data_IF_334920167111
#
_entry.id   IF_334920167111
#
_cell.length_a   1.000
_cell.length_b   1.000
_cell.length_c   1.000
_cell.angle_alpha   90.00
_cell.angle_beta   90.00
_cell.angle_gamma   90.00
#
_symmetry.space_group_name_H-M   'P 1'
#
loop_
_entity.id
_entity.type
_entity.pdbx_description
1 polymer ?
#
# COMPACT_ATOMS: atom_id res chain seq x y z
N UNK A 1 5.94 4.07 -13.26
CA UNK A 1 6.96 4.72 -12.01
C UNK A 1 6.81 5.77 -12.24
N UNK A 2 6.61 6.56 -10.83
CA UNK A 2 6.66 8.29 -10.93
C UNK A 2 7.96 8.36 -10.19
N UNK A 3 8.67 10.04 -10.54
CA UNK A 3 9.63 10.41 -9.80
C UNK A 3 9.48 10.43 -8.06
N UNK A 4 10.93 10.45 -7.62
CA UNK A 4 10.64 11.17 -5.86
C UNK A 4 9.65 12.03 -5.85
N UNK A 5 9.89 13.70 -7.10
CA UNK A 5 9.10 14.55 -6.97
C UNK A 5 7.51 14.53 -6.90
N UNK A 6 7.37 13.43 -7.59
CA UNK A 6 5.79 13.70 -8.01
C UNK A 6 4.92 12.43 -6.51
N UNK A 7 6.06 11.70 -6.16
CA UNK A 7 5.95 11.13 -5.06
C UNK A 7 5.57 12.29 -3.79
N UNK A 8 6.63 12.94 -3.57
CA UNK A 8 6.40 14.27 -2.24
C UNK A 8 5.17 15.16 -3.01
N UNK A 9 4.71 15.23 -4.04
CA UNK A 9 3.45 15.90 -4.63
C UNK A 9 2.33 15.33 -4.02
N UNK A 10 2.44 13.73 -4.19
CA UNK A 10 1.14 13.00 -4.25
C UNK A 10 1.30 12.62 -2.46
N UNK A 11 2.48 13.03 -1.82
CA UNK A 11 1.65 12.96 -0.39
C UNK A 11 1.24 14.29 0.21
N UNK A 12 1.36 15.49 -0.45
CA UNK A 12 1.09 16.66 0.02
C UNK A 12 -0.17 16.43 -0.26
N UNK A 13 -0.51 16.30 -1.62
CA UNK A 13 -1.95 16.21 -1.98
C UNK A 13 -2.96 15.43 -1.07
N UNK A 14 -2.16 14.37 -0.95
CA UNK A 14 -3.06 13.01 0.10
C UNK A 14 -3.54 13.82 0.95
N UNK A 15 -2.12 14.70 1.74
CA UNK A 15 -2.61 14.69 3.36
C UNK A 15 -3.28 16.37 3.21
N UNK A 16 -3.42 17.28 2.10
CA UNK A 16 -4.36 18.68 2.17
C UNK A 16 -5.82 17.63 1.81
N UNK A 17 -6.11 17.04 1.65
CA UNK A 17 -7.14 16.81 0.84
C UNK A 17 -7.68 15.33 2.00
N UNK A 18 -7.27 15.49 2.64
CA UNK A 18 -7.82 14.06 3.70
C UNK A 18 -7.75 12.55 3.25
N UNK A 19 -7.01 12.44 2.14
CA UNK A 19 -7.39 11.21 1.76
C UNK A 19 -6.80 10.09 2.49
N UNK A 20 -7.16 8.97 3.33
CA UNK A 20 -6.76 7.96 3.70
C UNK A 20 -7.01 6.78 2.52
N UNK A 21 -6.00 5.97 2.42
CA UNK A 21 -5.62 4.99 1.69
C UNK A 21 -6.46 3.84 2.21
N UNK A 22 -7.16 3.05 1.75
CA UNK A 22 -7.86 1.69 2.14
C UNK A 22 -6.46 0.52 2.49
N UNK A 23 -6.38 0.29 3.61
CA UNK A 23 -5.73 -1.05 3.85
C UNK A 23 -6.62 -2.19 4.05
N UNK A 24 -6.82 -3.43 2.75
CA UNK A 24 -7.80 -4.14 3.08
C UNK A 24 -6.62 -5.66 3.75
N UNK A 25 -5.55 -5.77 3.63
CA UNK A 25 -4.36 -6.48 4.36
C UNK A 25 -3.43 -6.14 4.74
N UNK A 26 -3.73 -6.33 6.28
CA UNK A 26 -1.98 -5.91 6.96
C UNK A 26 -1.30 -7.51 7.43
N UNK A 27 0.24 -7.58 6.95
CA UNK A 27 0.62 -8.92 7.27
C UNK A 27 1.70 -8.88 7.97
N UNK A 28 2.72 -8.94 9.04
CA UNK A 28 3.94 -9.44 9.56
C UNK A 28 4.97 -9.11 8.12
N UNK A 29 6.18 -8.88 7.90
CA UNK A 29 6.75 -9.10 7.12
C UNK A 29 7.31 -10.76 6.97
N UNK A 30 7.35 -11.44 8.02
CA UNK A 30 7.54 -13.00 8.15
C UNK A 30 6.70 -13.76 6.95
N UNK A 31 5.80 -12.99 6.74
CA UNK A 31 4.77 -13.84 6.04
C UNK A 31 4.54 -12.82 4.55
N UNK A 32 5.39 -12.18 4.31
CA UNK A 32 5.35 -11.64 2.95
C UNK A 32 4.92 -12.12 1.90
N UNK A 33 5.63 -13.67 1.86
CA UNK A 33 5.12 -14.82 0.87
C UNK A 33 3.98 -14.86 0.46
N UNK A 34 3.16 -15.11 1.39
CA UNK A 34 1.45 -15.32 1.76
C UNK A 34 0.87 -14.19 0.97
N UNK A 35 1.33 -13.08 1.63
CA UNK A 35 0.65 -11.45 0.95
C UNK A 35 0.88 -10.84 -0.18
N UNK A 36 2.19 -11.77 -1.04
CA UNK A 36 2.61 -11.29 -2.44
C UNK A 36 1.52 -12.92 -2.76
N UNK A 37 1.17 -13.59 -2.40
CA UNK A 37 0.40 -14.87 -3.05
C UNK A 37 -0.35 -14.67 -3.20
N UNK A 38 -1.35 -13.63 -1.97
CA UNK A 38 -2.74 -13.20 -2.15
C UNK A 38 -2.91 -12.12 -3.12
N UNK A 39 -2.13 -11.06 -3.25
CA UNK A 39 -1.85 -10.15 -4.62
C UNK A 39 -2.20 -10.81 -6.12
N UNK A 40 -1.40 -11.91 -5.98
CA UNK A 40 -1.28 -13.21 -7.40
C UNK A 40 -2.50 -13.65 -7.25
N UNK A 41 -3.20 -13.93 -6.72
CA UNK A 41 -4.63 -14.50 -6.55
C UNK A 41 -6.21 -13.57 -6.65
N UNK A 42 -5.96 -12.32 -6.73
CA UNK A 42 -6.72 -10.62 -6.86
C UNK A 42 -7.60 -11.25 -5.36
N UNK A 43 -7.05 -12.08 -4.53
CA UNK A 43 -7.31 -11.54 -3.10
C UNK A 43 -7.06 -10.04 -2.45
N UNK A 44 -7.44 -9.43 -2.93
CA UNK A 44 -7.11 -7.64 -2.27
C UNK A 44 -8.26 -6.76 -2.29
N UNK A 45 -8.58 -6.39 -0.73
CA UNK A 45 -9.20 -4.81 -1.28
C UNK A 45 -8.13 -3.69 -1.27
N UNK A 46 -7.68 -3.13 -1.19
CA UNK A 46 -6.90 -1.95 -1.25
C UNK A 46 -5.79 -2.32 -1.70
N UNK A 47 -5.08 -1.91 0.07
CA UNK A 47 -3.45 -2.52 -0.29
C UNK A 47 -3.20 -3.40 0.81
N UNK A 48 -2.10 -4.05 0.53
CA UNK A 48 -1.18 -4.62 1.57
C UNK A 48 -0.57 -3.92 2.20
N UNK A 49 -0.07 -3.72 3.39
CA UNK A 49 1.07 -3.22 4.37
C UNK A 49 1.52 -3.91 4.70
N UNK A 50 2.99 -4.44 4.97
CA UNK A 50 3.64 -5.28 5.79
C UNK A 50 3.79 -4.67 6.62
N UNK A 51 3.86 -5.10 7.57
CA UNK A 51 4.35 -4.77 9.18
C UNK A 51 5.89 -4.79 9.73
N UNK A 52 6.54 -4.67 10.43
CA UNK A 52 7.82 -5.06 11.08
C UNK A 52 7.62 -6.28 12.40
#
# INVERSE_FOLDING_TARGET
MGTRQELLDLLTFVTNAGIVPEIGLEAPMADAKEAFRAMEHGKTAGKIALTR
#
